data_IF_110086671852
#
_entry.id   IF_110086671852
#
_cell.length_a   1.000
_cell.length_b   1.000
_cell.length_c   1.000
_cell.angle_alpha   90.00
_cell.angle_beta   90.00
_cell.angle_gamma   90.00
#
_symmetry.space_group_name_H-M   'P 1'
#
loop_
_entity.id
_entity.type
_entity.pdbx_description
1 polymer ?
#
# COMPACT_ATOMS: atom_id res chain seq x y z
N UNK A 1 4.08 24.20 13.98
CA UNK A 1 4.95 24.57 12.34
C UNK A 1 5.86 23.42 12.21
N UNK A 2 5.29 22.51 11.40
CA UNK A 2 6.50 21.64 10.82
C UNK A 2 8.13 22.01 11.05
N UNK A 3 8.95 22.06 11.37
CA UNK A 3 10.47 22.26 10.53
C UNK A 3 11.28 21.15 9.47
N UNK A 4 11.21 21.74 8.39
CA UNK A 4 11.58 21.46 7.37
C UNK A 4 13.04 21.91 6.89
N UNK A 5 13.94 20.67 7.18
CA UNK A 5 15.34 20.22 6.99
C UNK A 5 15.82 20.34 5.59
N UNK A 6 16.39 20.84 5.02
CA UNK A 6 17.33 20.55 3.79
C UNK A 6 18.36 20.29 3.46
N UNK A 7 18.98 19.39 2.52
CA UNK A 7 20.19 18.96 2.23
C UNK A 7 20.00 18.71 0.64
N UNK A 8 21.80 19.05 0.82
CA UNK A 8 22.27 19.26 -0.95
C UNK A 8 23.11 18.24 -1.05
N UNK A 9 22.70 16.68 -1.74
CA UNK A 9 23.34 15.96 -2.20
C UNK A 9 24.08 16.12 -3.42
N UNK A 10 25.76 15.89 -3.03
CA UNK A 10 26.51 16.49 -4.37
C UNK A 10 27.18 15.20 -5.01
N UNK A 11 27.87 15.03 -5.89
CA UNK A 11 28.53 13.90 -7.01
C UNK A 11 27.47 12.53 -6.83
N UNK A 12 26.35 12.38 -6.99
CA UNK A 12 25.54 11.46 -6.86
C UNK A 12 26.04 10.73 -8.09
N UNK A 13 26.63 9.31 -7.89
CA UNK A 13 26.95 8.35 -8.81
C UNK A 13 26.04 8.31 -9.88
N UNK A 14 26.28 8.06 -11.54
CA UNK A 14 25.22 7.93 -12.28
C UNK A 14 24.43 6.67 -12.24
N UNK A 15 24.90 5.31 -11.53
CA UNK A 15 24.09 4.33 -11.59
C UNK A 15 23.46 5.00 -10.47
N UNK A 16 23.53 5.35 -9.26
CA UNK A 16 22.57 5.88 -8.41
C UNK A 16 21.27 6.64 -8.93
N UNK A 17 21.57 7.59 -9.55
CA UNK A 17 20.64 8.64 -10.64
C UNK A 17 19.94 8.10 -11.25
N UNK A 18 20.41 7.28 -11.99
CA UNK A 18 19.69 6.07 -13.20
C UNK A 18 18.84 5.15 -12.35
N UNK A 19 19.04 4.80 -11.05
CA UNK A 19 17.55 3.87 -9.91
C UNK A 19 16.89 4.22 -9.70
N UNK A 20 16.93 6.22 -9.33
CA UNK A 20 15.99 6.54 -8.53
C UNK A 20 15.27 7.29 -9.51
N UNK A 21 15.63 7.34 -10.50
CA UNK A 21 14.29 8.05 -11.55
C UNK A 21 14.02 7.02 -12.26
N UNK A 22 14.19 5.93 -12.75
CA UNK A 22 13.53 4.72 -12.87
C UNK A 22 12.31 4.39 -11.22
N UNK A 23 12.93 4.10 -10.51
CA UNK A 23 12.06 3.71 -9.39
C UNK A 23 10.73 5.44 -9.28
N UNK A 24 10.96 6.64 -9.53
CA UNK A 24 10.23 7.52 -9.49
C UNK A 24 9.52 7.43 -11.10
N UNK A 25 9.21 7.00 -11.86
CA UNK A 25 8.91 6.48 -13.09
C UNK A 25 7.93 5.40 -12.50
N UNK A 26 8.67 4.16 -11.71
CA UNK A 26 7.85 3.51 -11.66
C UNK A 26 6.40 3.40 -10.43
N UNK A 27 7.08 4.30 -9.70
CA UNK A 27 6.20 5.15 -8.01
C UNK A 27 5.17 6.06 -8.67
N UNK A 28 5.12 6.72 -9.43
CA UNK A 28 4.50 7.54 -10.15
C UNK A 28 4.66 9.06 -8.99
N UNK A 29 6.16 8.81 -8.23
CA UNK A 29 6.34 9.60 -7.38
C UNK A 29 7.36 11.03 -7.67
N UNK A 30 7.77 12.13 -6.72
CA UNK A 30 8.69 12.93 -7.33
C UNK A 30 10.30 12.11 -7.02
N UNK A 31 10.83 12.74 -8.06
CA UNK A 31 12.30 12.10 -7.39
C UNK A 31 12.81 12.41 -6.22
N UNK A 32 12.59 13.87 -5.26
CA UNK A 32 12.68 13.98 -4.18
C UNK A 32 12.46 12.76 -3.08
N UNK A 33 10.75 12.62 -3.36
CA UNK A 33 10.21 11.26 -2.36
C UNK A 33 10.75 10.32 -2.02
N UNK A 34 11.27 10.17 -3.73
CA UNK A 34 11.69 8.58 -4.00
C UNK A 34 13.55 8.60 -3.25
N UNK A 35 13.86 9.72 -3.74
CA UNK A 35 15.36 9.54 -2.71
C UNK A 35 15.05 9.47 -1.15
N UNK A 36 14.40 10.88 -0.92
CA UNK A 36 14.29 10.52 1.02
C UNK A 36 13.83 8.86 1.72
N UNK A 37 13.01 8.53 0.57
CA UNK A 37 12.38 6.77 1.04
C UNK A 37 13.68 6.37 0.78
N UNK A 38 14.41 6.13 -0.43
CA UNK A 38 15.86 5.41 -0.67
C UNK A 38 16.91 5.81 0.71
N UNK A 39 16.96 7.14 0.95
CA UNK A 39 17.81 7.23 2.46
C UNK A 39 17.29 6.85 3.42
N UNK A 40 15.94 6.74 3.80
CA UNK A 40 14.98 6.01 5.05
C UNK A 40 16.01 4.51 5.09
N UNK A 41 15.03 3.99 4.15
CA UNK A 41 15.62 2.40 3.62
C UNK A 41 17.39 2.07 4.01
N UNK A 42 17.96 2.68 4.00
CA UNK A 42 19.57 2.65 3.90
C UNK A 42 19.68 2.74 5.44
N UNK A 43 19.55 3.57 5.99
CA UNK A 43 19.60 4.05 7.71
C UNK A 43 18.41 3.05 8.27
N UNK A 44 18.15 2.10 7.61
CA UNK A 44 17.08 1.06 8.38
C UNK A 44 15.76 1.62 9.22
N UNK A 45 15.33 3.36 8.60
CA UNK A 45 14.08 3.90 9.03
C UNK A 45 13.43 3.28 8.32
N UNK A 46 13.25 2.55 7.42
CA UNK A 46 12.06 2.27 5.98
C UNK A 46 11.51 0.74 6.71
N UNK A 47 10.96 1.37 8.23
CA UNK A 47 9.34 0.78 8.37
C UNK A 47 8.26 1.85 8.03
N UNK A 48 8.24 2.98 7.19
CA UNK A 48 6.81 3.36 6.89
C UNK A 48 6.41 2.84 5.55
N UNK A 49 4.88 2.44 6.09
CA UNK A 49 3.69 1.66 5.35
C UNK A 49 4.28 2.17 3.78
N UNK A 50 4.51 1.03 2.92
CA UNK A 50 4.33 1.51 1.30
C UNK A 50 3.07 2.12 0.90
N UNK A 51 3.49 3.61 0.83
CA UNK A 51 1.73 3.97 0.41
C UNK A 51 1.93 3.42 -1.19
N UNK A 52 1.29 2.51 -1.40
CA UNK A 52 0.80 2.58 -3.25
C UNK A 52 -0.31 3.30 -3.68
N UNK A 53 -0.01 4.32 -4.78
CA UNK A 53 -0.23 5.43 -5.49
C UNK A 53 -1.12 4.90 -6.55
N UNK A 54 -0.75 3.71 -7.15
CA UNK A 54 -1.48 3.37 -8.58
C UNK A 54 -2.85 2.96 -8.98
N UNK A 55 -3.47 2.81 -7.37
CA UNK A 55 -5.00 2.46 -7.80
C UNK A 55 -5.50 3.81 -7.00
N UNK A 56 -5.14 4.55 -6.42
CA UNK A 56 -6.15 6.03 -6.27
C UNK A 56 -6.96 6.76 -7.69
N UNK A 57 -6.74 6.00 -8.65
CA UNK A 57 -7.66 6.97 -9.62
C UNK A 57 -8.62 5.58 -9.84
N UNK A 58 -8.41 4.73 -9.25
CA UNK A 58 -9.62 3.62 -9.47
C UNK A 58 -10.67 3.48 -8.30
N UNK A 59 -9.89 3.55 -6.94
CA UNK A 59 -10.70 3.40 -5.76
C UNK A 59 -11.85 4.73 -5.68
N UNK A 60 -13.40 3.92 -5.45
CA UNK A 60 -14.30 4.71 -5.50
C UNK A 60 -15.21 5.31 -7.13
N UNK A 61 -14.38 4.61 -7.75
CA UNK A 61 -15.10 4.50 -9.01
C UNK A 61 -16.00 3.21 -9.47
N UNK A 62 -16.26 2.63 -8.78
CA UNK A 62 -17.18 1.55 -9.37
C UNK A 62 -18.79 2.24 -9.03
N UNK A 63 -19.12 1.90 -10.24
CA UNK A 63 -20.54 1.64 -10.78
C UNK A 63 -21.16 0.42 -10.13
N UNK A 64 -22.45 0.59 -10.36
CA UNK A 64 -23.19 -0.22 -9.56
C UNK A 64 -23.11 -1.35 -10.34
N UNK A 65 -23.04 -2.57 -10.36
CA UNK A 65 -22.75 -4.09 -11.38
C UNK A 65 -23.62 -5.01 -10.18
N UNK A 66 -25.05 -4.83 -10.39
CA UNK A 66 -25.25 -6.59 -9.88
C UNK A 66 -24.95 -7.85 -9.90
N UNK A 67 -24.27 -7.82 -11.51
CA UNK A 67 -23.09 -9.08 -12.38
C UNK A 67 -22.13 -9.51 -11.01
N UNK A 68 -21.70 -8.26 -10.70
CA UNK A 68 -20.09 -8.75 -9.60
C UNK A 68 -20.62 -8.73 -8.55
N UNK A 69 -21.90 -7.82 -7.90
CA UNK A 69 -22.37 -8.18 -6.61
C UNK A 69 -22.61 -9.42 -6.33
N UNK A 70 -23.60 -10.34 -7.31
CA UNK A 70 -23.17 -11.66 -7.52
C UNK A 70 -22.22 -12.32 -7.38
N UNK A 71 -21.11 -12.10 -7.78
CA UNK A 71 -19.92 -13.09 -7.88
C UNK A 71 -19.15 -12.87 -6.64
N UNK A 72 -19.66 -11.35 -6.14
CA UNK A 72 -18.72 -11.35 -4.71
C UNK A 72 -19.31 -12.36 -3.64
N UNK A 73 -20.94 -12.14 -3.68
CA UNK A 73 -22.11 -13.10 -2.87
C UNK A 73 -21.79 -14.36 -2.75
N UNK A 74 -21.16 -15.07 -4.08
CA UNK A 74 -20.76 -16.05 -4.06
C UNK A 74 -19.64 -16.74 -3.77
N UNK A 75 -18.04 -15.66 -3.82
CA UNK A 75 -17.13 -16.08 -3.42
C UNK A 75 -17.20 -15.76 -1.62
N UNK A 76 -17.97 -14.98 -1.12
CA UNK A 76 -17.68 -14.74 -0.10
C UNK A 76 -18.32 -16.18 1.30
N UNK A 77 -19.16 -16.84 0.45
CA UNK A 77 -19.17 -18.47 0.40
C UNK A 77 -18.33 -19.21 1.06
N UNK A 78 -17.62 -19.06 2.08
CA UNK A 78 -16.63 -19.69 2.32
C UNK A 78 -16.92 -21.36 3.11
N UNK A 79 -16.53 -22.25 2.37
CA UNK A 79 -16.53 -23.73 2.58
C UNK A 79 -15.86 -23.95 4.04
N UNK A 80 -16.44 -24.22 5.32
CA UNK A 80 -15.59 -24.69 6.40
C UNK A 80 -14.94 -25.74 6.62
N UNK A 81 -15.25 -26.93 5.11
CA UNK A 81 -14.41 -28.12 5.61
C UNK A 81 -13.01 -27.84 4.93
N UNK A 82 -13.09 -26.67 3.94
CA UNK A 82 -11.66 -26.35 3.15
C UNK A 82 -10.86 -24.91 3.86
N UNK A 83 -11.48 -24.57 5.09
CA UNK A 83 -11.02 -23.54 5.58
C UNK A 83 -10.74 -24.26 7.09
N UNK A 84 -10.84 -25.32 7.44
CA UNK A 84 -10.59 -25.51 8.88
C UNK A 84 -9.14 -25.75 9.20
N UNK A 85 -8.25 -25.21 9.39
CA UNK A 85 -6.73 -25.39 9.86
C UNK A 85 -6.48 -26.20 10.98
N UNK A 86 -5.66 -27.50 10.87
CA UNK A 86 -5.65 -28.63 11.68
C UNK A 86 -5.24 -27.88 13.27
N UNK A 87 -5.50 -27.16 14.20
CA UNK A 87 -4.98 -26.87 15.05
C UNK A 87 -4.85 -24.65 15.21
N UNK A 88 -6.10 -24.70 16.65
CA UNK A 88 -6.12 -23.37 16.37
C UNK A 88 -4.80 -22.23 17.26
N UNK A 89 -5.08 -21.02 16.81
CA UNK A 89 -5.03 -19.73 17.29
C UNK A 89 -6.33 -18.86 17.23
N UNK A 90 -6.58 -17.57 17.96
CA UNK A 90 -7.90 -17.24 17.85
C UNK A 90 -8.18 -16.48 17.01
N UNK A 91 -9.30 -15.91 16.61
CA UNK A 91 -9.50 -15.03 15.59
C UNK A 91 -9.02 -13.52 15.95
N UNK A 92 -7.98 -12.98 14.85
CA UNK A 92 -7.83 -11.63 15.31
C UNK A 92 -8.71 -10.97 13.95
N UNK A 93 -9.94 -10.61 14.03
CA UNK A 93 -10.86 -9.58 13.52
C UNK A 93 -12.33 -9.42 14.63
N UNK A 94 -12.61 -8.45 15.02
CA UNK A 94 -13.98 -8.51 15.37
C UNK A 94 -14.69 -7.31 14.45
N UNK A 95 -15.68 -7.70 13.66
CA UNK A 95 -16.75 -6.97 13.03
C UNK A 95 -16.87 -5.91 13.64
N UNK A 96 -16.86 -4.28 13.46
CA UNK A 96 -17.56 -3.37 13.93
C UNK A 96 -18.52 -3.43 13.92
N UNK A 97 -19.91 -3.45 15.62
CA UNK A 97 -20.86 -3.63 14.86
C UNK A 97 -21.45 -1.76 14.32
N UNK A 98 -21.82 -2.20 12.63
CA UNK A 98 -22.70 -1.03 12.72
C UNK A 98 -23.86 -0.55 13.19
N UNK A 99 -24.29 0.18 14.38
CA UNK A 99 -25.31 0.53 15.06
C UNK A 99 -26.07 1.96 14.05
N UNK A 100 -27.45 0.59 13.89
CA UNK A 100 -28.26 1.54 13.28
C UNK A 100 -29.24 2.52 14.89
N UNK A 101 -29.44 3.75 14.21
CA UNK A 101 -30.40 4.43 15.50
C UNK A 101 -31.37 5.28 14.53
#
# INVERSE_FOLDING_TARGET
MKTTIQYTIRAVPEPVDHELRQRSRQSHRSLNEEAIDALARGLGLGEGKVVHHDLDAVAGTWGNDPAFDAAIAAQDCVDPKLWRRRNLSPPLIRPTQRTTS
#
